data_IF_924918081716
#
_entry.id   IF_924918081716
#
_cell.length_a   1.000
_cell.length_b   1.000
_cell.length_c   1.000
_cell.angle_alpha   90.00
_cell.angle_beta   90.00
_cell.angle_gamma   90.00
#
_symmetry.space_group_name_H-M   'P 1'
#
loop_
_entity.id
_entity.type
_entity.pdbx_description
1 polymer ?
#
# COMPACT_ATOMS: atom_id res chain seq x y z
N UNK A 1 9.80 -5.57 17.53
CA UNK A 1 10.20 -5.31 16.08
C UNK A 1 9.45 -3.60 15.97
N UNK A 2 10.29 -2.91 15.03
CA UNK A 2 9.50 -1.61 15.07
C UNK A 2 8.82 -1.61 13.90
N UNK A 3 7.63 -1.53 14.11
CA UNK A 3 6.74 -2.01 12.96
C UNK A 3 6.53 0.15 12.55
N UNK A 4 6.43 0.29 11.53
CA UNK A 4 6.29 2.14 11.32
C UNK A 4 4.77 1.98 11.24
N UNK A 5 4.34 2.87 12.73
CA UNK A 5 3.00 3.21 12.96
C UNK A 5 2.57 3.80 11.75
N UNK A 6 1.18 3.19 11.05
CA UNK A 6 0.21 3.70 9.83
C UNK A 6 -0.72 3.76 10.72
N UNK A 7 -1.21 5.28 9.92
CA UNK A 7 -2.51 5.78 10.46
C UNK A 7 -3.08 6.51 8.85
N UNK A 8 -4.43 6.34 9.48
CA UNK A 8 -5.34 7.18 8.08
C UNK A 8 -5.20 7.76 7.46
N UNK A 9 -4.78 8.10 6.13
CA UNK A 9 -4.38 9.32 5.37
C UNK A 9 -2.82 9.40 5.05
N UNK A 10 -2.09 7.96 5.77
CA UNK A 10 -0.93 7.69 5.20
C UNK A 10 -0.27 7.71 4.35
N UNK A 11 0.74 8.36 3.65
CA UNK A 11 1.20 7.74 1.99
C UNK A 11 2.13 6.88 2.43
N UNK A 12 1.99 5.88 1.40
CA UNK A 12 2.24 4.08 1.36
C UNK A 12 3.19 3.73 -0.09
N UNK A 13 4.40 2.91 0.27
CA UNK A 13 4.64 2.90 -1.54
C UNK A 13 4.44 0.95 -0.90
N UNK A 14 4.22 0.40 -1.77
CA UNK A 14 4.64 -1.29 -2.04
C UNK A 14 4.50 -1.49 -3.53
N UNK A 15 4.75 -2.87 -4.19
CA UNK A 15 4.81 -3.26 -5.20
C UNK A 15 3.39 -4.22 -5.51
N UNK A 16 3.32 -3.75 -6.89
CA UNK A 16 1.62 -4.36 -7.19
C UNK A 16 1.74 -6.44 -6.85
N UNK A 17 3.09 -7.02 -7.12
CA UNK A 17 3.05 -8.30 -6.51
C UNK A 17 2.53 -8.51 -5.20
N UNK A 18 2.85 -7.42 -4.39
CA UNK A 18 2.02 -8.22 -2.75
C UNK A 18 0.75 -7.44 -2.95
N UNK A 19 0.05 -7.30 -3.61
CA UNK A 19 -1.48 -7.07 -3.58
C UNK A 19 -2.26 -8.49 -3.13
N UNK A 20 -2.99 -8.69 -2.27
CA UNK A 20 -4.05 -9.99 -1.85
C UNK A 20 -5.61 -9.58 -2.85
N UNK A 21 -5.99 -8.59 -2.94
CA UNK A 21 -6.81 -8.06 -3.55
C UNK A 21 -7.21 -6.96 -4.23
N UNK A 22 -7.63 -6.55 -5.46
CA UNK A 22 -7.86 -7.59 -6.37
C UNK A 22 -7.05 -8.58 -6.96
N UNK A 23 -7.26 -9.84 -7.54
CA UNK A 23 -5.94 -10.76 -8.34
C UNK A 23 -5.04 -9.25 -9.43
N UNK A 24 -3.93 -9.49 -8.29
CA UNK A 24 -2.69 -8.92 -9.11
C UNK A 24 -2.92 -9.10 -10.99
N UNK A 25 -3.09 -9.81 -11.17
CA UNK A 25 -3.66 -10.20 -13.15
C UNK A 25 -4.24 -8.94 -13.43
N UNK A 26 -5.37 -8.98 -12.60
CA UNK A 26 -6.51 -8.12 -12.87
C UNK A 26 -6.06 -6.40 -12.87
N UNK A 27 -5.31 -6.23 -11.88
CA UNK A 27 -4.49 -4.99 -12.09
C UNK A 27 -2.98 -4.66 -12.86
N UNK A 28 -2.99 -6.06 -13.02
CA UNK A 28 -1.35 -6.30 -14.20
C UNK A 28 -1.72 -5.57 -15.65
N UNK A 29 -3.69 -6.09 -15.94
CA UNK A 29 -4.17 -5.46 -17.45
C UNK A 29 -3.85 -4.31 -17.30
N UNK A 30 -3.89 -3.17 -16.08
CA UNK A 30 -3.52 -2.17 -16.33
C UNK A 30 -2.35 -0.96 -15.76
N UNK A 31 -1.21 -1.97 -15.67
CA UNK A 31 -0.01 -1.82 -15.25
C UNK A 31 1.08 -2.96 -15.31
N UNK A 32 2.08 -2.66 -15.07
CA UNK A 32 3.57 -3.36 -15.20
C UNK A 32 3.97 -3.76 -13.84
N UNK A 33 4.46 -5.23 -13.73
CA UNK A 33 4.54 -5.80 -12.47
C UNK A 33 5.96 -5.31 -11.40
N UNK A 34 6.65 -4.25 -11.97
CA UNK A 34 7.92 -3.91 -11.51
C UNK A 34 7.60 -2.59 -11.27
N UNK A 35 6.40 -2.36 -11.16
CA UNK A 35 6.00 -0.50 -10.52
C UNK A 35 5.70 -1.10 -9.20
N UNK A 36 6.58 0.24 -8.39
CA UNK A 36 6.50 0.91 -7.14
C UNK A 36 5.03 1.59 -7.12
N UNK A 37 3.77 1.55 -6.04
CA UNK A 37 2.87 2.23 -6.44
C UNK A 37 3.10 3.03 -5.31
N UNK A 38 2.78 4.53 -5.35
CA UNK A 38 2.30 5.04 -4.36
C UNK A 38 0.61 5.63 -3.82
N UNK A 39 0.15 4.90 -2.78
CA UNK A 39 -1.21 5.44 -2.40
C UNK A 39 -1.64 5.78 -1.10
N UNK A 40 -3.08 6.25 -0.80
CA UNK A 40 -2.96 6.25 1.00
C UNK A 40 -4.07 5.11 1.41
N UNK A 41 -3.53 5.55 2.35
CA UNK A 41 -4.43 4.69 3.53
C UNK A 41 -5.86 5.07 3.99
N UNK A 42 -6.87 4.02 3.26
CA UNK A 42 -8.03 4.45 3.25
C UNK A 42 -8.47 3.65 5.01
N UNK A 43 -8.04 2.30 4.59
CA UNK A 43 -8.72 2.04 5.97
C UNK A 43 -7.35 0.86 6.83
N UNK A 44 -7.75 0.53 7.68
CA UNK A 44 -7.11 -0.34 8.43
C UNK A 44 -7.61 -1.60 8.84
N UNK A 45 -7.71 -3.08 8.63
CA UNK A 45 -8.22 -4.06 9.11
C UNK A 45 -7.30 -5.22 10.12
N UNK A 46 -7.82 -5.70 10.75
CA UNK A 46 -7.29 -7.20 11.69
C UNK A 46 -7.33 -7.98 10.83
N UNK A 47 -6.60 -9.09 11.44
CA UNK A 47 -6.33 -10.75 11.27
C UNK A 47 -6.52 -11.85 12.11
N UNK A 48 -8.10 -11.53 12.64
CA UNK A 48 -8.21 -12.78 14.10
C UNK A 48 -7.55 -11.96 15.03
N UNK A 49 -6.84 -11.59 15.76
CA UNK A 49 -6.52 -11.14 17.02
C UNK A 49 -4.88 -10.30 16.86
N UNK A 50 -4.98 -10.48 15.15
CA UNK A 50 -4.05 -9.31 14.93
C UNK A 50 -4.14 -8.04 13.98
N UNK A 51 -4.04 -6.83 15.42
CA UNK A 51 -4.44 -5.71 14.83
C UNK A 51 -3.86 -4.86 13.79
N UNK A 52 -4.56 -4.14 12.88
CA UNK A 52 -4.12 -3.35 11.45
C UNK A 52 -3.01 -4.62 10.79
N UNK A 53 -3.43 -5.72 10.74
CA UNK A 53 -2.57 -6.75 9.91
C UNK A 53 -3.14 -6.51 8.17
N UNK A 54 -4.18 -5.66 7.71
CA UNK A 54 -4.08 -5.51 6.06
C UNK A 54 -4.26 -3.79 6.23
N UNK A 55 -4.23 -3.23 5.22
CA UNK A 55 -4.43 -1.66 4.85
C UNK A 55 -4.96 -1.87 3.22
N UNK A 56 -6.04 -1.23 3.25
CA UNK A 56 -7.16 -0.94 2.26
C UNK A 56 -6.52 0.44 1.45
N UNK A 57 -6.11 0.23 0.13
CA UNK A 57 -5.35 1.67 -0.45
C UNK A 57 -5.93 2.19 -1.43
N UNK A 58 -6.05 3.22 -1.62
CA UNK A 58 -6.34 3.88 -2.73
C UNK A 58 -5.00 4.59 -3.46
N UNK A 59 -4.91 4.50 -4.50
CA UNK A 59 -3.92 4.35 -5.70
C UNK A 59 -4.29 5.54 -6.61
N UNK A 60 -3.53 6.23 -6.99
CA UNK A 60 -3.46 6.68 -8.77
C UNK A 60 -3.22 5.68 -9.87
N UNK A 61 -3.58 5.71 -10.66
CA UNK A 61 -3.79 4.65 -11.94
C UNK A 61 -4.70 3.65 -11.34
N UNK A 62 -5.01 3.00 -10.39
CA UNK A 62 -5.92 1.79 -10.47
C UNK A 62 -7.26 2.05 -9.71
N UNK A 63 -8.17 1.72 -10.44
CA UNK A 63 -9.69 1.97 -10.40
C UNK A 63 -10.30 1.72 -9.02
N UNK A 64 -9.35 0.70 -8.30
CA UNK A 64 -10.31 0.17 -7.17
C UNK A 64 -9.53 0.33 -6.32
N UNK A 65 -9.85 0.32 -4.61
CA UNK A 65 -9.59 0.36 -3.95
C UNK A 65 -8.24 -1.05 -3.35
N UNK A 66 -7.10 -1.83 -3.30
CA UNK A 66 -6.36 -2.32 -3.09
C UNK A 66 -6.12 -2.98 -1.57
N UNK A 67 -6.13 -4.63 -1.19
CA UNK A 67 -5.69 -4.79 -0.34
C UNK A 67 -4.54 -5.22 0.08
N UNK A 68 -3.29 -4.79 1.18
CA UNK A 68 -1.95 -5.23 1.02
C UNK A 68 -1.62 -5.43 2.25
N UNK A 69 -0.84 -6.88 3.00
CA UNK A 69 -0.25 -6.43 4.14
C UNK A 69 0.45 -5.45 4.80
N UNK A 70 -0.18 -4.87 5.72
CA UNK A 70 1.01 -3.79 6.57
C UNK A 70 2.69 -4.29 6.74
N UNK A 71 2.36 -5.41 7.03
CA UNK A 71 4.26 -5.81 6.89
C UNK A 71 5.11 -5.59 5.68
N UNK A 72 4.39 -5.45 4.19
CA UNK A 72 5.48 -4.88 3.43
C UNK A 72 5.51 -3.58 3.10
N UNK A 73 4.24 -2.20 3.48
CA UNK A 73 4.27 -1.27 3.22
C UNK A 73 5.25 -0.69 3.58
N UNK A 74 5.94 0.54 2.76
CA UNK A 74 7.06 1.50 3.25
C UNK A 74 6.25 2.96 3.17
N UNK A 75 6.45 4.10 4.65
CA UNK A 75 6.46 5.16 4.41
C UNK A 75 6.73 6.00 3.41
N UNK A 76 5.64 6.93 2.46
CA UNK A 76 6.52 7.91 1.62
C UNK A 76 5.97 8.94 1.82
N UNK A 77 7.38 10.18 1.85
CA UNK A 77 7.44 10.84 2.37
C UNK A 77 7.68 12.42 0.80
N UNK A 78 7.33 12.99 0.79
CA UNK A 78 7.25 13.43 -0.53
C UNK A 78 8.22 14.77 0.18
N UNK A 79 9.35 15.20 0.09
CA UNK A 79 10.13 16.32 0.04
C UNK A 79 9.90 16.87 -1.18
N UNK A 80 9.24 18.56 -1.09
CA UNK A 80 9.73 19.26 -2.39
C UNK A 80 10.44 18.76 -3.77
N UNK A 81 9.71 18.29 -4.58
CA UNK A 81 10.04 17.55 -6.07
C UNK A 81 10.58 16.05 -6.09
N UNK A 82 11.27 15.71 -4.64
CA UNK A 82 11.65 14.29 -4.75
C UNK A 82 10.91 13.72 -3.73
N UNK A 83 9.78 12.68 -4.48
CA UNK A 83 9.58 11.66 -3.44
C UNK A 83 10.53 10.80 -2.51
N UNK A 84 10.83 10.66 -1.45
CA UNK A 84 11.68 9.47 -0.56
C UNK A 84 10.55 8.55 0.16
N UNK A 85 11.39 7.18 0.16
CA UNK A 85 10.42 6.19 0.72
C UNK A 85 11.50 6.09 2.04
N UNK A 86 10.97 5.95 3.29
CA UNK A 86 11.56 5.86 4.84
C UNK A 86 10.69 4.64 5.08
N UNK A 87 12.28 4.00 5.91
CA UNK A 87 12.00 2.43 6.26
C UNK A 87 11.39 2.71 7.64
#
# INVERSE_FOLDING_TARGET
MRGTHLEQGSKVAFRLSQVYCPDPRRVLEETTPEVEVVGEVMYLSDRGEEPEHFAVIQAAGILRPVVVPVSVLKTFVEKSGIGTIIR
#
